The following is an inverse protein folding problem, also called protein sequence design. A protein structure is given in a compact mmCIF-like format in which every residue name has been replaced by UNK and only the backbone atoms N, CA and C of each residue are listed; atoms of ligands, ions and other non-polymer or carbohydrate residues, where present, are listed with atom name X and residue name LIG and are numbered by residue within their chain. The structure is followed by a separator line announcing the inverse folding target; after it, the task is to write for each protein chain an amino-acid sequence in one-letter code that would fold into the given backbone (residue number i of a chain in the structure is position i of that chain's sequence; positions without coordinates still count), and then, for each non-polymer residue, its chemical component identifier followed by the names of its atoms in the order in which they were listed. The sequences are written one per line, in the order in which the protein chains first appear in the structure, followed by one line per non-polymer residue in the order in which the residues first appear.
data_IF_946752108482
#
_entry.id   IF_946752108482
#
_cell.length_a   1.000
_cell.length_b   1.000
_cell.length_c   1.000
_cell.angle_alpha   90.00
_cell.angle_beta   90.00
_cell.angle_gamma   90.00
#
_symmetry.space_group_name_H-M   'P 1'
#
loop_
_entity.id
_entity.type
_entity.pdbx_description
1 polymer ?
#
# COMPACT_ATOMS: atom_id res chain seq x y z
N UNK A 1 17.86 -16.58 -8.11
CA UNK A 1 19.63 -16.97 -7.77
C UNK A 1 19.39 -18.11 -6.50
N UNK A 2 19.72 -19.97 -7.64
CA UNK A 2 19.46 -20.49 -7.39
C UNK A 2 21.00 -21.02 -6.82
N UNK A 3 21.36 -21.78 -5.34
CA UNK A 3 22.54 -22.15 -5.10
C UNK A 3 22.61 -24.08 -5.43
N UNK A 4 23.13 -24.21 -6.22
CA UNK A 4 23.40 -25.73 -6.30
C UNK A 4 24.77 -26.25 -6.05
N UNK A 5 25.04 -27.03 -4.79
CA UNK A 5 25.62 -27.84 -4.17
C UNK A 5 26.09 -28.55 -5.65
N UNK A 6 27.36 -28.49 -5.86
CA UNK A 6 28.35 -29.16 -6.95
C UNK A 6 29.14 -30.56 -5.65
N UNK A 7 29.13 -31.66 -6.64
CA UNK A 7 30.48 -32.55 -6.27
C UNK A 7 31.34 -32.50 -6.48
N UNK A 8 32.33 -32.63 -5.35
CA UNK A 8 33.73 -32.35 -5.31
C UNK A 8 34.45 -32.05 -6.49
N UNK A 9 34.43 -33.78 -7.23
CA UNK A 9 35.37 -33.77 -8.16
C UNK A 9 35.11 -32.97 -9.19
N UNK A 10 33.94 -32.50 -9.65
CA UNK A 10 32.73 -31.64 -10.55
C UNK A 10 32.97 -30.06 -10.40
N UNK A 11 33.25 -30.11 -9.47
CA UNK A 11 33.71 -28.49 -8.51
C UNK A 11 34.78 -27.68 -9.20
N UNK A 12 35.74 -28.74 -8.69
CA UNK A 12 37.26 -28.46 -9.18
C UNK A 12 37.51 -28.27 -11.13
N UNK A 13 36.78 -28.88 -11.44
CA UNK A 13 36.67 -29.35 -12.89
C UNK A 13 35.64 -28.12 -13.41
N UNK A 14 34.48 -27.53 -13.44
CA UNK A 14 33.80 -26.36 -13.53
C UNK A 14 34.43 -24.85 -13.33
N UNK A 15 34.78 -24.96 -11.53
CA UNK A 15 35.05 -23.68 -11.40
C UNK A 15 36.54 -23.19 -11.82
N UNK A 16 37.28 -23.96 -12.29
CA UNK A 16 39.37 -23.98 -12.36
C UNK A 16 38.50 -23.39 -13.82
N UNK A 17 38.10 -24.05 -14.94
CA UNK A 17 37.76 -24.04 -16.26
C UNK A 17 36.61 -22.19 -16.34
N UNK A 18 35.77 -21.90 -15.44
CA UNK A 18 35.24 -20.99 -15.29
C UNK A 18 36.05 -19.85 -14.94
N UNK A 19 36.90 -19.57 -13.80
CA UNK A 19 38.48 -18.68 -13.41
C UNK A 19 38.86 -18.91 -14.31
N UNK A 20 39.70 -19.29 -15.58
CA UNK A 20 40.50 -19.35 -16.54
C UNK A 20 39.63 -18.23 -17.55
N UNK A 21 38.27 -18.22 -17.60
CA UNK A 21 37.41 -17.16 -18.42
C UNK A 21 37.07 -15.68 -17.63
N UNK A 22 37.37 -15.79 -16.76
CA UNK A 22 36.95 -14.46 -15.87
C UNK A 22 35.15 -14.70 -15.63
N UNK A 23 34.90 -15.41 -15.58
CA UNK A 23 33.16 -15.40 -15.69
C UNK A 23 33.01 -15.95 -14.65
N UNK A 24 33.21 -16.19 -13.20
CA UNK A 24 33.20 -16.85 -12.16
C UNK A 24 33.94 -15.10 -11.07
N UNK A 25 32.70 -14.77 -9.75
CA UNK A 25 33.18 -14.10 -8.75
C UNK A 25 32.98 -15.31 -7.58
N UNK A 26 34.05 -14.77 -6.78
CA UNK A 26 33.56 -15.42 -5.36
C UNK A 26 33.13 -14.09 -4.33
N UNK A 27 31.58 -14.68 -4.30
CA UNK A 27 30.92 -13.72 -3.15
C UNK A 27 31.19 -14.34 -1.71
N UNK A 28 31.39 -13.66 -0.93
CA UNK A 28 31.85 -13.87 1.07
C UNK A 28 29.67 -13.47 1.16
N UNK A 29 28.83 -14.69 0.97
CA UNK A 29 27.99 -14.15 1.46
C UNK A 29 27.54 -14.37 3.34
N UNK A 30 27.13 -13.24 3.69
CA UNK A 30 27.14 -13.08 5.37
C UNK A 30 25.83 -13.45 5.66
N UNK A 31 24.90 -14.28 6.29
CA UNK A 31 23.56 -14.10 6.76
C UNK A 31 23.77 -13.89 8.05
N UNK A 32 23.00 -13.93 8.81
CA UNK A 32 22.69 -13.54 10.21
C UNK A 32 22.95 -14.80 10.93
N UNK A 33 23.00 -16.26 10.49
CA UNK A 33 23.00 -17.36 11.12
C UNK A 33 24.69 -18.24 10.38
N UNK A 34 25.21 -17.95 9.39
CA UNK A 34 25.92 -18.50 8.53
C UNK A 34 26.57 -18.35 7.69
N UNK A 35 28.09 -18.15 8.14
CA UNK A 35 28.97 -17.96 6.70
C UNK A 35 28.94 -19.15 5.88
N UNK A 36 28.75 -18.35 4.50
CA UNK A 36 28.78 -19.33 3.16
C UNK A 36 29.33 -18.70 2.23
N UNK A 37 30.32 -19.49 1.92
CA UNK A 37 30.90 -18.88 -0.02
C UNK A 37 30.13 -19.56 -1.12
N UNK A 38 29.64 -18.17 -1.61
CA UNK A 38 28.76 -18.47 -2.66
C UNK A 38 29.75 -17.85 -4.46
N UNK A 39 29.44 -18.84 -4.73
CA UNK A 39 29.86 -18.58 -6.24
C UNK A 39 29.03 -17.85 -7.07
N UNK A 40 29.27 -17.15 -7.90
CA UNK A 40 28.22 -16.34 -8.76
C UNK A 40 28.86 -16.32 -10.17
N UNK A 41 28.17 -17.10 -10.66
CA UNK A 41 28.25 -17.09 -12.30
C UNK A 41 27.56 -15.98 -13.34
N UNK A 42 28.47 -15.54 -13.37
CA UNK A 42 27.84 -14.01 -14.87
C UNK A 42 27.73 -14.58 -16.01
N UNK A 43 26.58 -15.36 -16.61
CA UNK A 43 25.92 -16.02 -17.66
C UNK A 43 25.88 -15.07 -18.14
N UNK A 44 26.57 -14.53 -19.77
CA UNK A 44 26.13 -13.77 -20.90
C UNK A 44 25.10 -14.33 -21.78
N UNK A 45 24.19 -13.89 -22.38
CA UNK A 45 22.89 -14.85 -23.22
C UNK A 45 23.90 -15.41 -24.42
N UNK A 46 25.15 -15.39 -24.50
CA UNK A 46 25.50 -15.72 -26.02
C UNK A 46 26.81 -17.08 -25.37
N UNK A 47 27.19 -17.62 -23.92
CA UNK A 47 27.58 -18.57 -23.36
C UNK A 47 27.01 -19.69 -24.17
N UNK A 48 26.59 -20.52 -24.96
CA UNK A 48 25.78 -21.93 -25.22
C UNK A 48 26.63 -22.96 -24.16
N UNK A 49 28.22 -22.77 -24.56
CA UNK A 49 28.90 -23.48 -23.67
C UNK A 49 28.62 -23.84 -22.47
N UNK A 50 28.16 -22.90 -21.91
CA UNK A 50 28.46 -23.34 -20.28
C UNK A 50 26.49 -23.77 -19.84
N UNK A 51 25.81 -23.35 -20.79
CA UNK A 51 24.86 -24.08 -20.71
C UNK A 51 24.62 -25.49 -20.51
N UNK A 52 25.37 -25.48 -22.11
CA UNK A 52 25.73 -27.27 -22.31
C UNK A 52 25.95 -28.01 -21.46
N UNK A 53 27.49 -27.67 -20.53
CA UNK A 53 28.17 -28.17 -19.97
C UNK A 53 27.24 -28.35 -18.40
N UNK A 54 25.89 -27.23 -17.68
CA UNK A 54 25.52 -27.71 -17.23
C UNK A 54 24.06 -28.80 -17.02
N UNK A 55 23.81 -28.56 -18.39
CA UNK A 55 22.86 -29.58 -18.84
C UNK A 55 23.50 -30.92 -18.55
N UNK A 56 24.51 -31.35 -19.03
CA UNK A 56 25.36 -32.35 -18.75
C UNK A 56 25.51 -33.18 -17.63
N UNK A 57 26.20 -31.82 -16.68
CA UNK A 57 26.28 -32.22 -15.39
C UNK A 57 25.10 -32.06 -14.75
N UNK A 58 23.74 -32.06 -14.79
CA UNK A 58 22.33 -32.29 -14.50
C UNK A 58 21.80 -33.52 -15.15
N UNK A 59 22.32 -34.07 -16.65
CA UNK A 59 21.69 -35.72 -17.10
C UNK A 59 22.80 -36.48 -16.04
N UNK A 60 23.96 -36.52 -15.76
CA UNK A 60 24.80 -37.24 -15.78
C UNK A 60 25.04 -37.48 -14.22
N UNK A 61 24.12 -36.69 -13.56
CA UNK A 61 24.10 -36.68 -12.16
C UNK A 61 24.92 -36.25 -11.11
N UNK A 62 26.23 -35.58 -11.90
CA UNK A 62 27.20 -34.87 -10.88
C UNK A 62 26.68 -33.59 -10.68
N UNK A 63 25.71 -32.87 -10.98
CA UNK A 63 25.07 -31.65 -10.35
C UNK A 63 24.10 -32.02 -9.91
N UNK A 64 23.97 -32.04 -8.50
CA UNK A 64 22.96 -31.99 -7.94
C UNK A 64 22.06 -31.05 -7.68
N UNK A 65 20.28 -30.75 -7.48
CA UNK A 65 20.01 -29.77 -7.10
C UNK A 65 19.22 -30.25 -5.67
N UNK A 66 19.72 -29.57 -4.56
CA UNK A 66 18.72 -30.15 -3.28
C UNK A 66 17.54 -30.07 -3.16
N UNK A 67 16.98 -31.31 -3.05
CA UNK A 67 15.54 -31.83 -3.60
C UNK A 67 14.82 -32.18 -4.70
N UNK A 68 15.42 -32.24 -5.93
CA UNK A 68 15.44 -32.91 -6.85
C UNK A 68 15.09 -34.39 -6.31
N UNK A 69 14.45 -35.18 -7.22
CA UNK A 69 14.26 -36.63 -7.27
C UNK A 69 15.14 -37.01 -8.52
N UNK A 70 16.43 -37.63 -7.86
CA UNK A 70 16.58 -38.30 -9.24
C UNK A 70 15.80 -39.26 -10.42
N UNK A 71 15.58 -38.67 -11.33
CA UNK A 71 14.93 -39.65 -12.72
C UNK A 71 13.50 -38.86 -12.68
N UNK A 72 13.31 -37.95 -13.10
CA UNK A 72 12.34 -37.07 -13.45
C UNK A 72 12.43 -36.67 -15.08
N UNK A 73 12.39 -37.27 -15.73
CA UNK A 73 12.30 -36.84 -17.63
C UNK A 73 10.75 -36.97 -18.18
N UNK A 74 10.19 -37.75 -16.94
CA UNK A 74 8.50 -37.97 -17.88
C UNK A 74 7.65 -37.38 -17.10
N UNK A 75 7.81 -36.86 -15.77
CA UNK A 75 7.02 -35.98 -14.88
C UNK A 75 6.11 -34.65 -15.29
N UNK A 76 7.27 -34.38 -16.21
CA UNK A 76 6.85 -32.96 -17.18
C UNK A 76 6.34 -32.86 -18.24
N UNK A 77 5.96 -34.48 -18.93
CA UNK A 77 5.74 -33.99 -20.15
C UNK A 77 4.09 -33.53 -19.86
N UNK A 78 3.31 -33.50 -19.29
CA UNK A 78 1.90 -33.56 -19.10
C UNK A 78 1.93 -31.87 -18.71
N UNK A 79 2.68 -31.45 -17.95
CA UNK A 79 2.77 -29.95 -17.11
C UNK A 79 2.66 -28.50 -17.98
N UNK A 80 1.86 -28.96 -18.98
CA UNK A 80 1.76 -27.45 -20.18
C UNK A 80 1.56 -25.74 -19.29
N UNK A 81 0.37 -26.09 -17.72
CA UNK A 81 0.05 -24.85 -17.36
C UNK A 81 0.21 -25.18 -15.63
N UNK A 82 -0.24 -24.31 -14.55
CA UNK A 82 -0.20 -24.35 -13.69
C UNK A 82 -1.25 -25.53 -12.86
N UNK A 83 -2.29 -25.83 -13.58
CA UNK A 83 -3.46 -26.64 -13.25
C UNK A 83 -2.80 -28.19 -13.33
N UNK A 84 -1.81 -28.07 -14.46
CA UNK A 84 -1.27 -29.61 -14.66
C UNK A 84 -0.45 -29.60 -13.41
N UNK A 85 0.60 -28.80 -13.48
CA UNK A 85 1.54 -28.66 -12.38
C UNK A 85 1.13 -28.94 -10.80
N UNK A 86 0.22 -28.36 -10.61
CA UNK A 86 -0.70 -28.68 -9.10
C UNK A 86 -1.15 -29.65 -8.81
N UNK A 87 -2.09 -30.20 -10.07
CA UNK A 87 -2.69 -32.06 -10.50
C UNK A 87 -1.32 -33.01 -9.73
N UNK A 88 -0.22 -32.87 -10.24
CA UNK A 88 1.02 -33.38 -10.39
C UNK A 88 1.74 -33.16 -9.21
N UNK A 89 1.75 -32.40 -8.83
CA UNK A 89 2.87 -32.03 -7.18
C UNK A 89 2.05 -31.64 -6.20
N UNK A 90 0.42 -30.94 -6.42
CA UNK A 90 -0.04 -30.30 -5.65
C UNK A 90 0.31 -31.00 -4.02
N UNK A 91 0.00 -32.21 -3.68
CA UNK A 91 0.24 -32.60 -2.91
C UNK A 91 1.47 -32.73 -2.17
N UNK A 92 2.69 -32.54 -2.55
CA UNK A 92 4.16 -32.61 -2.53
C UNK A 92 4.38 -30.70 -2.17
N UNK A 93 4.10 -30.42 -2.82
CA UNK A 93 3.60 -29.07 -2.45
C UNK A 93 2.58 -28.44 -1.63
N UNK A 94 1.67 -29.01 -1.10
CA UNK A 94 1.16 -28.78 0.22
C UNK A 94 1.99 -29.21 1.41
N UNK A 95 2.35 -30.34 1.05
CA UNK A 95 3.20 -30.99 2.31
C UNK A 95 4.66 -29.81 2.70
N UNK A 96 5.25 -29.53 1.67
CA UNK A 96 6.49 -28.69 1.87
C UNK A 96 5.90 -27.15 2.28
N UNK A 97 4.93 -26.76 2.07
CA UNK A 97 3.99 -25.40 2.20
C UNK A 97 3.91 -25.57 4.26
N UNK A 98 3.55 -26.93 4.41
CA UNK A 98 2.47 -27.09 5.63
C UNK A 98 4.28 -27.07 6.44
N UNK A 99 5.01 -27.48 5.85
CA UNK A 99 6.12 -27.96 7.02
C UNK A 99 7.17 -26.53 7.13
N UNK A 100 7.20 -25.88 6.08
CA UNK A 100 8.05 -24.48 6.54
C UNK A 100 7.17 -23.39 6.84
N UNK A 101 5.72 -23.71 6.65
CA UNK A 101 4.50 -22.22 7.14
C UNK A 101 3.67 -23.01 8.35
N UNK A 102 4.23 -23.60 9.65
CA UNK A 102 3.25 -23.86 10.58
C UNK A 102 2.19 -22.89 10.96
N UNK A 103 0.96 -23.47 10.95
CA UNK A 103 -0.13 -22.22 11.43
C UNK A 103 -0.23 -21.80 13.01
N UNK A 104 -0.39 -20.54 12.94
CA UNK A 104 0.05 -19.68 13.97
C UNK A 104 -0.94 -20.43 15.24
N UNK A 105 -2.40 -21.28 14.57
CA UNK A 105 -2.98 -21.15 15.70
C UNK A 105 -3.89 -22.61 14.58
N UNK A 106 -4.05 -24.04 14.88
CA UNK A 106 -4.52 -24.80 14.96
C UNK A 106 -5.88 -25.47 15.66
N UNK A 107 -6.97 -24.78 14.87
CA UNK A 107 -8.27 -25.14 15.82
C UNK A 107 -8.37 -26.84 16.25
N UNK A 108 -8.31 -27.69 15.30
CA UNK A 108 -7.81 -29.37 15.80
C UNK A 108 -7.09 -29.24 17.20
N UNK A 109 -5.89 -28.63 17.58
CA UNK A 109 -5.00 -29.18 18.23
C UNK A 109 -5.76 -27.88 19.42
N UNK A 110 -5.29 -26.75 19.21
CA UNK A 110 -5.72 -26.09 20.42
C UNK A 110 -7.17 -25.31 20.41
N UNK A 111 -7.68 -25.01 21.81
CA UNK A 111 -8.72 -23.98 22.03
C UNK A 111 -8.80 -22.83 21.76
N UNK A 112 -9.85 -22.31 21.50
CA UNK A 112 -9.79 -20.16 21.34
C UNK A 112 -9.33 -20.07 22.78
N UNK A 113 -8.90 -18.85 22.43
CA UNK A 113 -8.29 -17.93 23.85
C UNK A 113 -9.96 -17.29 24.00
N UNK A 114 -9.89 -17.06 25.51
CA UNK A 114 -11.23 -16.55 26.43
C UNK A 114 -11.39 -15.40 25.87
N UNK A 115 -10.27 -14.47 25.11
CA UNK A 115 -10.37 -12.78 24.99
C UNK A 115 -11.81 -12.60 23.47
N UNK A 116 -11.20 -14.04 22.59
CA UNK A 116 -11.74 -14.01 21.53
C UNK A 116 -13.41 -15.18 21.91
N UNK A 117 -13.52 -15.81 22.60
CA UNK A 117 -14.73 -16.02 22.59
C UNK A 117 -15.77 -14.59 23.37
N UNK A 118 -15.10 -14.28 24.11
CA UNK A 118 -15.80 -13.01 24.66
C UNK A 118 -16.35 -11.75 24.15
N UNK A 119 -15.33 -12.04 23.12
CA UNK A 119 -15.94 -10.98 21.74
C UNK A 119 -16.95 -12.16 20.60
N UNK A 120 -16.70 -12.97 20.92
CA UNK A 120 -17.87 -13.93 19.97
C UNK A 120 -19.31 -13.49 20.42
N UNK A 121 -19.34 -13.82 22.23
CA UNK A 121 -20.38 -13.61 23.14
C UNK A 121 -21.23 -12.09 23.09
N UNK A 122 -20.30 -11.14 22.83
CA UNK A 122 -20.64 -9.75 22.37
C UNK A 122 -21.34 -9.80 21.28
N UNK A 123 -20.74 -10.26 20.77
CA UNK A 123 -21.39 -10.33 19.11
C UNK A 123 -22.69 -10.77 18.76
N UNK A 124 -23.10 -12.13 19.59
CA UNK A 124 -24.04 -13.26 19.96
C UNK A 124 -24.87 -12.01 20.42
N UNK A 125 -24.79 -11.49 21.86
CA UNK A 125 -25.85 -10.70 22.37
C UNK A 125 -25.94 -9.37 21.54
N UNK A 126 -25.80 -8.97 20.73
CA UNK A 126 -26.00 -7.52 20.36
C UNK A 126 -26.55 -8.01 18.51
N UNK A 127 -26.59 -8.71 17.84
CA UNK A 127 -26.44 -9.33 16.61
C UNK A 127 -27.17 -10.40 16.44
N UNK A 128 -27.53 -11.20 17.45
CA UNK A 128 -28.37 -12.66 17.33
C UNK A 128 -27.44 -13.88 16.96
N UNK A 129 -26.30 -13.49 16.48
CA UNK A 129 -25.55 -14.47 15.45
C UNK A 129 -23.82 -14.66 16.30
N UNK A 130 -23.20 -15.31 15.71
CA UNK A 130 -21.95 -15.98 16.11
C UNK A 130 -21.01 -15.83 14.82
N UNK A 131 -19.94 -15.61 15.28
CA UNK A 131 -18.85 -15.91 14.20
C UNK A 131 -18.89 -17.29 13.68
N UNK A 132 -18.49 -17.42 12.18
CA UNK A 132 -18.19 -18.80 11.99
C UNK A 132 -16.90 -19.53 12.37
N UNK A 133 -16.64 -20.93 13.11
CA UNK A 133 -15.75 -21.83 13.43
C UNK A 133 -14.44 -21.40 12.65
N UNK A 134 -14.48 -21.12 10.99
CA UNK A 134 -13.24 -20.49 10.54
C UNK A 134 -13.29 -19.07 10.84
N UNK A 135 -13.68 -18.03 11.04
CA UNK A 135 -13.72 -16.91 11.33
C UNK A 135 -13.25 -16.53 12.61
N UNK A 136 -13.15 -17.49 13.55
CA UNK A 136 -12.74 -17.24 14.84
C UNK A 136 -11.64 -17.63 14.66
N UNK A 137 -11.13 -18.90 13.85
CA UNK A 137 -9.62 -19.34 14.12
C UNK A 137 -8.81 -18.41 13.44
N UNK A 138 -9.60 -17.71 12.03
CA UNK A 138 -8.66 -16.47 11.43
C UNK A 138 -8.76 -15.66 12.35
N UNK A 139 -9.44 -15.10 12.83
CA UNK A 139 -9.13 -13.62 14.76
C UNK A 139 -8.18 -14.32 15.44
N UNK A 140 -8.35 -15.55 15.77
CA UNK A 140 -7.16 -16.15 17.00
C UNK A 140 -5.94 -16.28 16.01
N UNK A 141 -5.58 -16.87 15.08
CA UNK A 141 -4.38 -16.74 14.22
C UNK A 141 -3.72 -15.31 13.94
N UNK A 142 -4.49 -14.33 13.65
CA UNK A 142 -4.16 -12.81 14.05
C UNK A 142 -4.08 -11.88 14.94
N UNK A 143 -4.98 -12.61 15.80
CA UNK A 143 -4.27 -11.59 16.97
C UNK A 143 -2.93 -12.74 17.63
N UNK A 144 -2.45 -14.20 17.45
CA UNK A 144 -1.47 -14.42 17.75
C UNK A 144 0.02 -13.86 17.03
N UNK A 145 -0.46 -13.45 15.93
CA UNK A 145 0.79 -12.86 14.87
C UNK A 145 1.25 -11.37 15.46
N UNK A 146 -0.16 -10.66 16.03
CA UNK A 146 0.02 -9.11 16.13
C UNK A 146 0.34 -9.38 17.55
N UNK A 147 0.18 -10.26 18.56
CA UNK A 147 0.78 -10.53 19.69
C UNK A 147 2.73 -10.57 19.66
N UNK A 148 3.02 -11.34 18.36
CA UNK A 148 4.83 -11.71 18.21
C UNK A 148 5.14 -10.57 16.99
N UNK A 149 4.52 -10.11 16.16
CA UNK A 149 4.34 -9.63 15.22
C UNK A 149 3.92 -7.52 14.97
N UNK A 150 3.89 -6.57 14.28
CA UNK A 150 3.25 -5.60 14.51
C UNK A 150 2.63 -5.52 13.47
N UNK A 151 2.67 -6.87 12.36
CA UNK A 151 1.73 -6.40 11.34
C UNK A 151 1.10 -7.91 10.67
N UNK A 152 -0.30 -8.15 10.52
CA UNK A 152 -0.86 -9.24 10.51
C UNK A 152 -1.98 -8.48 8.76
N UNK A 153 -1.84 -9.75 7.91
CA UNK A 153 -2.64 -9.73 6.60
C UNK A 153 -3.82 -10.42 6.70
N UNK A 154 -5.26 -10.13 6.59
CA UNK A 154 -5.94 -11.05 6.28
C UNK A 154 -6.62 -10.91 4.98
N UNK A 155 -5.95 -12.08 4.01
CA UNK A 155 -6.47 -12.42 2.93
C UNK A 155 -7.70 -13.09 2.24
N UNK A 156 -8.71 -12.83 2.30
CA UNK A 156 -10.29 -13.60 2.02
C UNK A 156 -11.44 -13.13 1.42
N UNK A 157 -11.94 -14.07 0.30
CA UNK A 157 -12.87 -13.56 -0.53
C UNK A 157 -13.45 -12.32 0.11
N UNK A 158 -14.67 -11.67 -0.90
CA UNK A 158 -15.63 -10.70 -0.17
C UNK A 158 -16.89 -11.30 -0.05
N UNK A 159 -17.40 -10.95 1.22
CA UNK A 159 -18.04 -11.72 1.70
C UNK A 159 -18.08 -12.53 2.79
N UNK A 160 -16.43 -12.89 3.06
CA UNK A 160 -15.99 -13.31 3.88
C UNK A 160 -15.84 -13.07 5.74
N UNK A 161 -16.48 -11.49 5.64
CA UNK A 161 -16.62 -10.90 7.24
C UNK A 161 -14.86 -10.75 7.63
N UNK A 162 -14.15 -9.94 6.99
CA UNK A 162 -12.95 -9.35 6.65
C UNK A 162 -13.24 -8.72 7.93
N UNK A 163 -13.89 -7.68 8.04
CA UNK A 163 -14.60 -6.27 8.85
C UNK A 163 -14.67 -7.02 9.94
N UNK A 164 -15.71 -8.03 10.09
CA UNK A 164 -15.42 -8.72 11.73
C UNK A 164 -14.62 -9.46 11.91
N UNK A 165 -14.05 -10.01 11.16
CA UNK A 165 -12.52 -10.96 12.01
C UNK A 165 -11.24 -10.13 12.22
N UNK A 166 -10.96 -9.06 11.62
CA UNK A 166 -9.97 -7.53 12.20
C UNK A 166 -10.70 -6.84 13.29
N UNK A 167 -11.58 -6.71 13.80
CA UNK A 167 -12.14 -6.37 14.90
C UNK A 167 -12.15 -7.02 15.86
N UNK A 168 -12.03 -8.42 15.81
CA UNK A 168 -12.13 -9.09 16.35
C UNK A 168 -11.38 -9.68 16.79
N UNK A 169 -10.07 -9.95 16.42
CA UNK A 169 -8.78 -9.70 16.53
C UNK A 169 -8.11 -8.92 17.28
N UNK A 170 -8.25 -7.62 16.87
CA UNK A 170 -7.49 -6.75 17.59
C UNK A 170 -8.62 -5.96 18.78
N UNK A 171 -9.47 -6.17 18.88
CA UNK A 171 -10.34 -6.11 20.24
C UNK A 171 -9.58 -7.32 21.25
N UNK A 172 -9.65 -8.48 21.13
CA UNK A 172 -9.28 -9.88 21.77
C UNK A 172 -7.46 -9.32 22.17
N UNK A 173 -6.93 -8.81 21.11
CA UNK A 173 -5.48 -8.80 21.32
C UNK A 173 -5.15 -7.07 22.64
N UNK A 174 -6.77 -6.09 22.33
CA UNK A 174 -6.30 -4.98 23.01
C UNK A 174 -6.70 -5.50 24.49
N UNK A 175 -8.30 -6.63 24.87
CA UNK A 175 -8.30 -7.17 25.77
C UNK A 175 -6.95 -8.02 27.00
N UNK A 176 -5.89 -8.13 25.98
CA UNK A 176 -4.73 -9.15 26.25
C UNK A 176 -4.00 -8.12 26.91
N UNK A 177 -3.66 -6.66 26.14
CA UNK A 177 -2.74 -5.42 26.48
C UNK A 177 -3.54 -4.62 28.17
N UNK A 178 -5.27 -4.99 28.09
CA UNK A 178 -5.25 -3.73 29.26
C UNK A 178 -4.81 -4.81 30.47
N UNK A 179 -5.27 -6.28 30.62
CA UNK A 179 -4.83 -7.36 31.02
C UNK A 179 -2.82 -7.66 31.50
N UNK A 180 -2.55 -7.44 30.79
CA UNK A 180 -1.00 -7.12 30.88
C UNK A 180 -0.54 -5.42 31.24
N UNK A 181 -1.06 -4.62 31.72
CA UNK A 181 -0.74 -3.90 32.32
C UNK A 181 -0.65 -2.09 31.56
N UNK A 182 -1.46 -1.72 31.15
CA UNK A 182 -1.45 -0.33 31.05
C UNK A 182 -1.99 -0.01 32.24
N UNK A 183 -0.24 0.88 32.77
CA UNK A 183 0.17 1.32 34.06
C UNK A 183 -1.13 2.73 34.10
N UNK A 184 -1.73 2.93 33.13
CA UNK A 184 -2.08 4.35 32.91
C UNK A 184 -3.91 4.20 33.18
N UNK A 185 -4.43 2.95 32.99
CA UNK A 185 -5.66 2.32 33.33
C UNK A 185 -6.83 2.73 31.86
N UNK A 186 -5.98 3.23 30.88
CA UNK A 186 -6.26 3.87 29.46
C UNK A 186 -7.17 2.36 28.60
N UNK A 187 -8.52 2.92 28.01
CA UNK A 187 -8.72 1.89 27.05
C UNK A 187 -8.26 2.14 25.68
N UNK A 188 -8.76 1.40 24.63
CA UNK A 188 -7.75 1.35 23.44
C UNK A 188 -8.08 2.69 22.67
N UNK A 189 -7.18 3.51 21.46
CA UNK A 189 -7.62 3.97 20.54
C UNK A 189 -7.00 3.22 19.23
N UNK A 190 -7.95 2.43 18.79
CA UNK A 190 -8.06 2.14 17.04
C UNK A 190 -8.10 3.49 16.21
N UNK A 191 -7.61 3.09 14.65
CA UNK A 191 -8.24 3.76 13.36
C UNK A 191 -9.02 2.50 12.24
N UNK A 192 -9.34 3.19 11.69
CA UNK A 192 -9.67 2.59 10.51
C UNK A 192 -9.50 3.37 9.23
N UNK A 193 -8.95 2.87 8.19
CA UNK A 193 -9.00 3.64 7.01
C UNK A 193 -9.52 2.40 5.81
N UNK A 194 -10.78 3.06 4.82
CA UNK A 194 -11.21 2.60 4.14
C UNK A 194 -11.92 2.98 2.83
N UNK A 195 -12.28 2.58 2.32
CA UNK A 195 -13.38 3.13 0.76
C UNK A 195 -14.45 4.06 1.58
N UNK A 196 -14.65 5.51 0.63
CA UNK A 196 -15.81 6.05 1.52
C UNK A 196 -16.70 5.75 1.74
N UNK A 197 -17.63 5.14 0.98
CA UNK A 197 -18.99 4.79 0.88
C UNK A 197 -19.19 3.57 1.84
N UNK A 198 -18.13 2.90 2.53
CA UNK A 198 -18.15 1.70 3.78
C UNK A 198 -17.92 2.18 5.10
N UNK A 199 -17.91 4.02 5.19
CA UNK A 199 -17.20 4.17 6.61
C UNK A 199 -18.01 4.26 7.92
N UNK A 200 -19.64 4.48 7.02
CA UNK A 200 -20.49 4.25 8.10
C UNK A 200 -20.50 2.93 8.55
N UNK A 201 -20.54 1.96 7.33
CA UNK A 201 -20.67 0.42 7.99
C UNK A 201 -19.27 -0.18 8.89
N UNK A 202 -18.23 0.53 9.23
CA UNK A 202 -16.96 0.14 9.86
C UNK A 202 -17.32 0.57 10.95
N UNK A 203 -18.13 1.96 11.11
CA UNK A 203 -18.49 2.58 12.24
C UNK A 203 -20.02 1.29 13.47
N UNK A 204 -20.91 0.91 12.40
CA UNK A 204 -21.97 -0.23 12.76
C UNK A 204 -21.02 -1.30 13.40
N UNK A 205 -20.26 -1.97 12.74
CA UNK A 205 -19.50 -3.17 12.74
C UNK A 205 -18.57 -3.53 14.04
N UNK A 206 -18.09 -2.04 14.12
CA UNK A 206 -17.49 -1.86 15.25
C UNK A 206 -18.25 -1.76 16.86
N UNK A 207 -19.10 -1.20 16.38
CA UNK A 207 -20.42 -0.77 17.69
C UNK A 207 -20.92 -2.09 17.91
N UNK A 208 -20.94 -3.39 16.91
CA UNK A 208 -21.70 -4.85 17.11
C UNK A 208 -20.80 -5.38 17.58
N UNK A 209 -19.27 -5.52 17.23
CA UNK A 209 -18.64 -6.45 17.54
C UNK A 209 -17.81 -6.02 18.48
N UNK A 210 -17.20 -5.23 19.17
CA UNK A 210 -16.33 -4.42 20.37
C UNK A 210 -17.14 -4.12 21.88
N UNK A 211 -16.90 -4.77 22.60
CA UNK A 211 -17.68 -4.40 24.00
C UNK A 211 -16.64 -2.80 24.24
N UNK A 212 -17.42 -2.15 25.39
CA UNK A 212 -16.99 -0.35 25.50
C UNK A 212 -16.25 0.33 24.42
N UNK A 213 -17.07 0.23 23.68
CA UNK A 213 -15.89 0.83 21.94
C UNK A 213 -16.98 1.71 21.36
N UNK A 214 -16.38 3.14 21.57
CA UNK A 214 -16.86 4.13 21.18
C UNK A 214 -16.45 4.32 19.27
N UNK A 215 -16.86 4.02 18.26
CA UNK A 215 -16.99 4.17 16.99
C UNK A 215 -17.14 5.64 16.67
N UNK A 216 -16.56 6.49 15.33
CA UNK A 216 -16.60 7.78 14.97
C UNK A 216 -16.40 7.97 13.61
N UNK A 217 -16.92 8.29 12.55
CA UNK A 217 -16.69 8.67 11.24
C UNK A 217 -15.78 10.24 11.62
N UNK A 218 -14.34 10.18 11.38
CA UNK A 218 -13.78 11.19 11.61
C UNK A 218 -13.34 11.99 10.67
N UNK A 219 -14.53 13.15 9.96
CA UNK A 219 -13.66 14.16 8.58
C UNK A 219 -13.12 15.12 8.56
N UNK A 220 -13.05 15.53 10.05
CA UNK A 220 -11.54 16.58 10.35
C UNK A 220 -10.59 16.43 11.01
N UNK A 221 -10.31 17.41 11.76
CA UNK A 221 -8.98 17.17 12.63
C UNK A 221 -9.60 17.51 14.20
N UNK A 222 -10.67 18.36 13.79
CA UNK A 222 -11.50 18.88 15.18
C UNK A 222 -12.16 17.38 15.50
N UNK A 223 -13.22 16.48 14.85
CA UNK A 223 -13.40 15.20 15.21
C UNK A 223 -12.70 14.63 15.58
N UNK A 224 -11.43 14.15 14.97
CA UNK A 224 -10.29 13.26 15.57
C UNK A 224 -10.08 13.98 17.00
N UNK A 225 -9.75 15.04 17.40
CA UNK A 225 -9.68 15.94 18.61
C UNK A 225 -10.98 15.70 19.72
N UNK A 226 -11.69 15.44 19.41
CA UNK A 226 -12.98 15.23 20.37
C UNK A 226 -12.89 13.61 20.77
N UNK A 227 -13.03 12.82 19.78
CA UNK A 227 -12.29 11.50 19.94
C UNK A 227 -11.19 11.03 20.58
N UNK A 228 -10.34 11.67 20.59
CA UNK A 228 -8.63 12.26 21.23
C UNK A 228 -9.26 12.42 22.65
N UNK A 229 -10.05 13.03 22.96
CA UNK A 229 -10.40 14.04 23.95
C UNK A 229 -11.26 12.99 25.23
N UNK A 230 -11.99 12.24 24.23
CA UNK A 230 -12.99 10.68 24.74
C UNK A 230 -11.94 10.06 25.56
N UNK A 231 -11.06 9.39 24.58
CA UNK A 231 -10.03 8.30 24.87
C UNK A 231 -9.43 8.95 25.90
N UNK A 232 -9.14 10.30 26.31
CA UNK A 232 -8.38 10.39 27.58
C UNK A 232 -9.14 10.72 28.69
N UNK A 233 -10.52 10.48 28.76
CA UNK A 233 -10.94 10.26 29.83
C UNK A 233 -11.22 9.14 30.24
N UNK A 234 -10.45 7.80 29.26
CA UNK A 234 -10.52 6.68 30.06
C UNK A 234 -12.02 5.47 30.34
N UNK A 235 -13.21 6.26 29.90
CA UNK A 235 -14.53 5.76 30.26
C UNK A 235 -14.50 4.56 28.53
N UNK A 236 -13.94 4.58 27.39
CA UNK A 236 -14.17 3.70 26.58
C UNK A 236 -12.78 3.64 25.44
N UNK A 237 -12.87 2.80 25.04
CA UNK A 237 -12.01 2.13 23.52
C UNK A 237 -12.50 2.81 22.63
N UNK A 238 -11.47 3.86 21.89
CA UNK A 238 -12.25 4.58 20.64
C UNK A 238 -11.80 4.19 19.26
N UNK A 239 -12.75 4.29 18.24
CA UNK A 239 -11.97 4.16 17.19
C UNK A 239 -12.58 5.35 16.01
N UNK A 240 -11.11 6.06 15.26
CA UNK A 240 -11.94 6.93 14.34
C UNK A 240 -11.51 6.38 13.02
N UNK A 241 -12.94 6.24 12.22
CA UNK A 241 -13.07 5.51 10.87
C UNK A 241 -13.04 6.99 9.90
N UNK A 242 -11.94 6.71 8.98
CA UNK A 242 -12.36 7.50 8.17
C UNK A 242 -11.81 7.48 6.61
N UNK A 243 -12.03 7.69 5.46
CA UNK A 243 -11.76 7.49 4.09
C UNK A 243 -10.34 7.39 3.76
N UNK A 244 -9.88 7.05 2.75
CA UNK A 244 -8.32 7.09 1.99
C UNK A 244 -8.88 8.91 1.49
N UNK A 245 -9.59 8.93 0.54
CA UNK A 245 -9.18 10.46 0.45
C UNK A 245 -8.89 11.15 1.84
N UNK A 246 -9.86 11.26 3.10
CA UNK A 246 -9.87 12.12 4.05
C UNK A 246 -8.60 11.75 4.93
N UNK A 247 -7.65 10.71 4.44
CA UNK A 247 -6.50 10.19 5.30
C UNK A 247 -5.16 10.91 4.11
N UNK A 248 -5.64 11.33 2.93
CA UNK A 248 -4.63 11.84 2.21
C UNK A 248 -4.84 13.31 2.11
N UNK A 249 -5.79 13.54 1.91
CA UNK A 249 -6.59 15.19 1.40
C UNK A 249 -5.93 16.20 2.50
N UNK A 250 -5.10 16.81 1.96
CA UNK A 250 -4.47 17.74 3.04
C UNK A 250 -5.07 19.31 2.24
N UNK A 251 -4.05 20.14 2.43
CA UNK A 251 -4.18 21.28 0.96
C UNK A 251 -4.64 21.79 0.22
N UNK A 252 -5.84 22.25 -0.02
CA UNK A 252 -6.12 22.01 -1.38
C UNK A 252 -4.58 22.91 -1.97
N UNK A 253 -4.29 22.60 -3.32
CA UNK A 253 -3.61 23.12 -4.20
C UNK A 253 -3.61 23.95 -4.97
N UNK A 254 -3.06 24.99 -5.70
CA UNK A 254 -3.27 25.67 -7.00
C UNK A 254 -1.86 25.80 -7.77
N UNK A 255 -2.08 25.33 -8.99
CA UNK A 255 -0.85 25.61 -9.84
C UNK A 255 0.10 27.56 -9.24
N UNK A 256 0.93 27.77 -8.87
CA UNK A 256 2.17 28.94 -8.34
C UNK A 256 2.40 29.69 -9.51
N UNK A 257 2.58 28.53 -10.43
CA UNK A 257 2.88 29.13 -11.65
C UNK A 257 2.44 30.41 -12.27
N UNK A 258 3.41 31.89 -12.70
CA UNK A 258 3.14 33.07 -13.63
C UNK A 258 3.13 32.71 -15.36
N UNK A 259 2.25 33.08 -15.85
CA UNK A 259 2.22 33.20 -17.32
C UNK A 259 3.16 34.59 -17.46
N UNK A 260 4.34 34.76 -18.26
CA UNK A 260 4.69 35.20 -18.92
C UNK A 260 4.47 35.53 -20.33
N UNK A 261 3.91 36.83 -20.82
CA UNK A 261 3.48 36.79 -22.29
C UNK A 261 4.90 36.97 -23.60
N UNK A 262 5.78 37.92 -23.09
CA UNK A 262 6.79 37.59 -23.73
C UNK A 262 7.31 36.46 -24.26
N UNK A 263 7.82 35.75 -22.66
CA UNK A 263 8.25 34.15 -23.05
C UNK A 263 7.11 33.83 -23.32
N UNK A 264 5.48 33.54 -23.76
CA UNK A 264 5.02 32.39 -24.47
C UNK A 264 4.89 31.30 -22.93
N UNK A 265 5.17 31.49 -21.71
CA UNK A 265 5.60 30.36 -21.18
C UNK A 265 5.41 30.70 -19.60
N UNK A 266 4.88 29.22 -19.36
CA UNK A 266 4.90 29.52 -17.58
C UNK A 266 6.44 29.48 -16.86
N UNK A 267 6.46 30.58 -16.06
CA UNK A 267 7.49 30.72 -15.22
C UNK A 267 7.55 30.28 -13.77
N UNK A 268 8.61 29.47 -13.49
CA UNK A 268 8.34 29.80 -11.44
C UNK A 268 8.23 30.73 -10.94
N UNK A 269 7.45 30.55 -9.81
CA UNK A 269 7.25 31.82 -9.18
C UNK A 269 8.10 32.59 -8.09
N UNK A 270 9.36 31.16 -8.28
CA UNK A 270 10.61 31.91 -7.37
C UNK A 270 12.18 32.21 -8.46
N UNK A 271 12.51 31.52 -9.00
CA UNK A 271 13.94 31.57 -9.99
C UNK A 271 12.87 32.02 -10.99
N UNK A 272 12.39 32.34 -11.78
CA UNK A 272 11.89 32.82 -13.06
C UNK A 272 12.16 31.77 -14.12
N UNK A 273 12.59 30.60 -13.95
CA UNK A 273 12.90 29.64 -14.94
C UNK A 273 11.67 29.17 -15.77
N UNK A 274 11.72 29.08 -16.91
CA UNK A 274 10.69 28.36 -17.57
C UNK A 274 10.20 26.91 -17.07
N UNK A 275 8.87 26.75 -16.81
CA UNK A 275 8.60 25.26 -16.64
C UNK A 275 8.54 24.67 -17.88
N UNK A 276 9.24 23.48 -18.12
CA UNK A 276 9.14 22.74 -19.36
C UNK A 276 8.62 21.14 -18.98
N UNK A 277 7.99 20.65 -20.04
CA UNK A 277 7.38 19.18 -20.47
C UNK A 277 8.20 18.58 -20.99
N UNK A 278 8.20 16.84 -20.95
CA UNK A 278 8.36 16.22 -21.47
C UNK A 278 7.26 15.61 -22.77
N UNK A 279 7.15 15.87 -23.95
CA UNK A 279 6.30 15.24 -25.25
C UNK A 279 6.89 14.04 -25.69
N UNK A 280 5.83 12.95 -26.45
CA UNK A 280 6.80 11.91 -27.06
C UNK A 280 6.06 12.32 -28.15
N UNK A 281 6.58 12.44 -29.63
CA UNK A 281 6.08 12.12 -30.78
C UNK A 281 7.01 10.92 -31.17
N UNK A 282 6.78 10.19 -32.29
CA UNK A 282 7.41 9.25 -33.38
C UNK A 282 8.56 8.51 -32.67
N UNK A 283 8.14 8.07 -31.02
CA UNK A 283 9.31 7.54 -30.51
C UNK A 283 10.12 7.88 -29.90
N UNK A 284 10.51 9.56 -30.30
CA UNK A 284 11.54 10.49 -30.17
C UNK A 284 10.79 11.19 -28.68
N UNK A 285 11.89 11.95 -27.76
CA UNK A 285 11.33 13.07 -26.58
C UNK A 285 11.72 14.01 -26.86
N UNK A 286 10.67 15.07 -26.65
CA UNK A 286 11.82 16.93 -26.30
C UNK A 286 11.07 17.54 -25.39
N UNK A 287 11.98 17.92 -25.19
CA UNK A 287 11.45 19.33 -24.11
C UNK A 287 10.85 20.46 -24.60
N UNK A 288 9.73 20.80 -24.44
CA UNK A 288 8.56 21.91 -24.71
C UNK A 288 8.43 22.61 -23.33
N UNK A 289 7.97 24.11 -23.58
CA UNK A 289 7.89 24.90 -22.72
C UNK A 289 6.02 24.13 -22.10
N UNK A 290 6.10 24.42 -20.66
CA UNK A 290 4.32 23.37 -20.14
C UNK A 290 3.43 24.13 -20.50
N UNK A 291 2.63 24.04 -20.93
CA UNK A 291 1.07 24.66 -21.26
C UNK A 291 0.02 24.59 -20.11
N UNK A 292 -1.26 25.47 -20.46
CA UNK A 292 -2.00 25.10 -18.82
C UNK A 292 -2.58 23.37 -18.50
N UNK A 293 -2.43 22.68 -19.94
CA UNK A 293 -2.77 21.49 -18.94
C UNK A 293 -1.73 20.86 -18.46
N UNK A 294 -0.30 20.81 -18.45
CA UNK A 294 0.38 20.31 -17.71
C UNK A 294 -0.04 20.85 -16.27
N UNK A 295 -0.20 21.65 -15.52
CA UNK A 295 -0.87 22.07 -14.41
C UNK A 295 -2.44 21.97 -14.29
N UNK A 296 -3.07 21.46 -15.01
CA UNK A 296 -4.43 21.11 -15.08
C UNK A 296 -5.23 20.24 -13.88
N UNK A 297 -3.99 18.90 -13.16
CA UNK A 297 -3.84 18.62 -11.92
C UNK A 297 -2.74 18.58 -11.28
N UNK A 298 -2.41 18.31 -9.94
CA UNK A 298 -1.15 18.01 -9.82
C UNK A 298 -0.45 16.63 -9.95
N UNK A 299 0.45 16.44 -10.15
CA UNK A 299 1.60 15.21 -9.95
C UNK A 299 3.03 15.73 -10.17
N UNK A 300 3.40 14.12 -9.83
CA UNK A 300 4.88 14.43 -9.65
C UNK A 300 5.88 15.09 -10.46
N UNK A 301 5.23 15.19 -11.97
CA UNK A 301 6.23 15.75 -12.68
C UNK A 301 6.26 17.34 -12.89
N UNK A 302 4.85 17.84 -12.11
CA UNK A 302 5.13 19.36 -12.10
C UNK A 302 4.98 19.70 -10.79
N UNK A 303 5.59 18.95 -9.27
CA UNK A 303 5.69 19.47 -8.08
C UNK A 303 6.34 20.36 -8.00
N UNK A 304 7.25 20.06 -7.96
CA UNK A 304 8.85 20.70 -8.40
C UNK A 304 9.21 21.75 -9.55
N UNK A 305 10.07 23.09 -9.35
CA UNK A 305 10.68 23.62 -10.65
C UNK A 305 11.84 23.04 -10.51
N UNK A 306 12.44 22.47 -12.02
CA UNK A 306 13.24 21.68 -12.10
C UNK A 306 15.18 22.45 -11.93
N UNK A 307 14.93 23.89 -11.96
CA UNK A 307 15.92 24.62 -12.01
C UNK A 307 15.92 25.16 -10.30
N UNK A 308 15.21 25.29 -9.79
CA UNK A 308 15.39 25.57 -8.28
C UNK A 308 14.82 24.90 -6.89
N UNK A 309 13.91 23.58 -7.07
CA UNK A 309 13.43 22.80 -6.34
C UNK A 309 12.33 23.22 -6.09
N UNK A 310 12.49 24.81 -5.97
CA UNK A 310 10.74 25.30 -5.60
C UNK A 310 9.59 24.76 -5.63
N UNK A 311 8.26 24.37 -5.12
CA UNK A 311 7.04 24.14 -5.15
C UNK A 311 6.18 24.93 -6.00
N UNK A 312 5.74 24.03 -7.28
CA UNK A 312 5.04 25.15 -8.17
C UNK A 312 3.79 24.69 -8.05
N UNK A 313 3.16 24.40 -6.54
CA UNK A 313 1.99 24.44 -6.30
C UNK A 313 1.74 25.04 -4.78
N UNK A 314 0.83 26.09 -4.47
CA UNK A 314 0.99 26.77 -3.31
C UNK A 314 -0.70 26.44 -2.60
N UNK A 315 -0.51 26.27 -1.27
CA UNK A 315 -2.09 25.97 -0.72
C UNK A 315 -2.67 27.13 -1.36
N UNK A 316 -3.84 26.76 -1.17
CA UNK A 316 -5.35 27.86 -1.67
C UNK A 316 -5.32 28.66 -0.30
N UNK A 317 -5.77 30.07 -0.60
CA UNK A 317 -6.07 30.95 0.40
C UNK A 317 -7.54 31.38 -0.32
N UNK A 318 -8.78 31.14 -0.14
CA UNK A 318 -10.08 31.74 -0.16
C UNK A 318 -10.02 33.00 -0.47
N UNK A 319 -9.36 33.86 -0.01
CA UNK A 319 -9.64 35.11 0.45
C UNK A 319 -8.82 35.88 -0.65
N UNK A 320 -7.68 35.29 -1.50
CA UNK A 320 -6.88 35.80 -2.23
C UNK A 320 -7.22 35.21 -3.90
N UNK A 321 -7.36 36.36 -4.83
CA UNK A 321 -7.59 36.29 -6.01
C UNK A 321 -6.12 35.48 -6.75
N UNK A 322 -6.37 34.55 -7.76
CA UNK A 322 -5.15 33.86 -8.06
C UNK A 322 -5.70 33.50 -9.61
N UNK A 323 -5.08 33.53 -10.78
CA UNK A 323 -5.12 33.17 -12.22
C UNK A 323 -5.75 31.67 -12.31
N UNK A 324 -5.84 30.93 -11.42
CA UNK A 324 -6.57 29.70 -11.59
C UNK A 324 -7.94 29.59 -11.33
N UNK A 325 -8.75 28.99 -11.76
CA UNK A 325 -10.50 28.64 -11.87
C UNK A 325 -10.49 27.24 -11.56
N UNK A 326 -10.53 26.24 -10.28
CA UNK A 326 -11.21 25.07 -10.04
C UNK A 326 -12.72 24.65 -10.35
N UNK A 327 -12.54 23.97 -11.45
CA UNK A 327 -13.90 23.08 -11.87
C UNK A 327 -13.73 21.83 -11.45
N UNK A 328 -14.23 21.24 -10.33
CA UNK A 328 -14.69 20.76 -9.64
C UNK A 328 -13.49 19.52 -9.62
N UNK A 329 -14.16 17.92 -10.01
CA UNK A 329 -12.80 17.14 -10.94
C UNK A 329 -12.02 17.33 -11.83
N UNK A 330 -12.62 18.17 -12.50
CA UNK A 330 -12.12 18.44 -14.15
C UNK A 330 -10.33 19.17 -13.94
N UNK A 331 -10.61 20.05 -12.73
CA UNK A 331 -9.10 20.10 -12.38
C UNK A 331 -8.70 21.67 -12.53
N UNK A 332 -7.63 22.37 -12.25
CA UNK A 332 -7.48 24.19 -12.37
C UNK A 332 -7.11 24.60 -13.79
N UNK A 333 -7.95 25.15 -14.24
CA UNK A 333 -8.08 26.28 -15.54
C UNK A 333 -7.55 27.78 -15.25
N UNK A 334 -6.59 27.55 -16.26
CA UNK A 334 -5.49 29.30 -16.40
C UNK A 334 -6.62 30.17 -16.92
N UNK A 335 -7.29 30.92 -16.54
CA UNK A 335 -8.72 31.78 -16.63
C UNK A 335 -8.60 32.58 -18.10
N UNK A 336 -7.30 33.19 -18.26
CA UNK A 336 -7.36 33.73 -19.59
C UNK A 336 -6.23 32.78 -20.89
N UNK A 337 -6.69 31.52 -20.81
CA UNK A 337 -6.56 30.53 -21.28
C UNK A 337 -7.95 29.49 -21.20
N UNK A 338 -8.75 29.87 -20.68
CA UNK A 338 -10.21 28.74 -20.42
C UNK A 338 -10.78 28.23 -21.94
N UNK A 339 -10.82 29.00 -22.93
CA UNK A 339 -11.24 28.80 -24.70
C UNK A 339 -10.47 27.57 -24.89
N UNK A 340 -9.51 27.29 -24.78
CA UNK A 340 -8.41 26.13 -24.98
C UNK A 340 -9.10 24.92 -24.51
N UNK A 341 -9.85 24.88 -23.42
CA UNK A 341 -10.42 23.72 -23.07
C UNK A 341 -11.88 23.44 -23.20
N UNK A 342 -12.76 24.27 -24.21
CA UNK A 342 -13.97 24.03 -24.43
C UNK A 342 -14.30 22.89 -25.60
N UNK A 343 -12.79 22.49 -26.22
CA UNK A 343 -13.02 21.36 -26.78
C UNK A 343 -12.34 19.97 -26.53
N UNK A 344 -12.06 20.11 -25.09
CA UNK A 344 -11.21 18.64 -24.64
C UNK A 344 -12.21 18.39 -23.42
N UNK A 345 -13.63 18.35 -23.22
CA UNK A 345 -14.69 17.83 -22.18
C UNK A 345 -15.97 17.89 -23.20
N UNK A 346 -16.55 17.14 -23.04
CA UNK A 346 -18.19 16.21 -23.45
C UNK A 346 -19.38 16.95 -22.45
N UNK A 347 -18.67 17.18 -20.66
CA UNK A 347 -19.57 17.62 -19.59
C UNK A 347 -20.37 18.77 -20.03
N UNK A 348 -21.13 18.66 -20.11
CA UNK A 348 -22.16 19.92 -20.38
C UNK A 348 -21.94 21.48 -18.94
N UNK A 349 -21.99 20.57 -17.96
CA UNK A 349 -21.52 21.30 -16.24
C UNK A 349 -20.22 21.98 -16.33
N UNK A 350 -19.35 21.41 -16.77
CA UNK A 350 -17.72 21.61 -17.06
C UNK A 350 -17.83 22.58 -18.12
N UNK A 351 -18.52 22.69 -19.18
CA UNK A 351 -18.41 23.45 -20.75
C UNK A 351 -19.11 24.88 -20.68
N UNK A 352 -20.32 24.67 -19.63
CA UNK A 352 -20.91 26.09 -19.34
C UNK A 352 -20.16 26.79 -18.46
N UNK A 353 -19.56 26.47 -17.21
CA UNK A 353 -18.49 26.99 -16.47
C UNK A 353 -17.30 27.49 -17.13
N UNK A 354 -16.75 26.99 -18.40
CA UNK A 354 -15.66 26.90 -18.95
C UNK A 354 -15.89 28.39 -19.85
N UNK A 355 -17.06 27.98 -20.39
CA UNK A 355 -17.65 29.35 -20.98
C UNK A 355 -17.58 30.41 -20.25
N UNK A 356 -18.26 30.59 -19.15
CA UNK A 356 -18.15 31.37 -18.43
C UNK A 356 -16.97 32.19 -18.04
N UNK A 357 -15.86 31.60 -18.00
CA UNK A 357 -14.82 31.90 -17.49
C UNK A 357 -13.92 32.19 -18.59
N UNK A 358 -14.24 31.93 -19.89
CA UNK A 358 -13.92 32.69 -21.34
C UNK A 358 -14.03 33.69 -21.73
N UNK A 359 -15.49 34.16 -20.90
CA UNK A 359 -16.36 35.23 -21.60
C UNK A 359 -16.08 36.43 -20.67
N UNK A 360 -15.93 36.10 -18.94
CA UNK A 360 -15.37 37.16 -17.79
C UNK A 360 -14.11 36.25 -17.03
N UNK A 361 -12.84 36.50 -17.69
CA UNK A 361 -11.71 35.48 -17.16
C UNK A 361 -11.30 36.65 -15.53
N UNK A 362 -11.88 38.19 -15.81
CA UNK A 362 -11.67 38.77 -14.74
C UNK A 362 -12.65 38.89 -13.52
N UNK A 363 -13.57 37.98 -13.68
CA UNK A 363 -14.45 37.61 -12.29
C UNK A 363 -13.79 37.08 -11.84
N UNK A 364 -14.71 36.94 -10.06
CA UNK A 364 -14.39 36.50 -8.98
C UNK A 364 -15.08 34.78 -9.16
N UNK A 365 -14.16 34.17 -9.30
CA UNK A 365 -14.68 32.55 -9.10
C UNK A 365 -13.96 32.28 -7.59
N UNK A 366 -15.20 31.71 -7.23
CA UNK A 366 -14.98 31.15 -5.53
C UNK A 366 -14.31 29.83 -5.73
N UNK A 367 -13.37 29.35 -4.84
CA UNK A 367 -12.55 28.02 -4.83
C UNK A 367 -13.41 27.41 -4.09
N UNK A 368 -14.58 26.52 -4.32
CA UNK A 368 -15.51 25.65 -3.53
C UNK A 368 -14.66 24.14 -3.45
N UNK A 369 -15.23 23.66 -2.26
CA UNK A 369 -14.47 22.43 -1.52
C UNK A 369 -13.88 22.62 -0.46
N UNK A 370 -13.72 21.68 0.23
CA UNK A 370 -12.50 21.63 1.29
C UNK A 370 -11.33 22.18 1.70
N UNK A 371 -11.03 22.98 2.51
CA UNK A 371 -9.78 23.38 2.32
C UNK A 371 -9.10 23.22 3.42
N UNK A 372 -8.56 22.01 3.86
CA UNK A 372 -8.15 21.24 4.48
C UNK A 372 -6.69 22.06 4.77
N UNK A 373 -6.02 22.25 6.05
CA UNK A 373 -4.64 22.77 6.20
C UNK A 373 -3.96 21.46 6.40
N UNK A 374 -4.25 19.94 7.35
CA UNK A 374 -3.25 18.69 7.55
C UNK A 374 -4.16 17.28 6.91
N UNK A 375 -3.49 16.84 6.23
CA UNK A 375 -3.86 15.50 5.88
C UNK A 375 -4.49 14.64 7.32
N UNK A 376 -5.10 14.14 7.27
CA UNK A 376 -5.43 13.11 8.62
C UNK A 376 -3.99 12.45 9.47
N UNK A 377 -3.54 11.97 8.05
CA UNK A 377 -2.71 10.96 8.11
C UNK A 377 -1.00 11.76 8.78
N UNK A 378 -0.99 13.08 8.44
CA UNK A 378 0.13 13.69 8.91
C UNK A 378 0.11 14.35 10.18
N UNK A 379 -1.60 14.82 10.54
CA UNK A 379 -1.30 14.92 11.66
C UNK A 379 -1.34 14.01 12.74
N UNK A 380 -2.07 12.81 12.49
CA UNK A 380 -2.01 11.63 13.44
C UNK A 380 -0.49 11.00 13.52
N UNK A 381 0.07 11.30 12.66
CA UNK A 381 2.02 11.12 12.95
C UNK A 381 2.30 11.74 13.54
N UNK A 382 1.90 12.97 13.60
CA UNK A 382 2.59 14.19 14.63
C UNK A 382 2.11 14.28 15.75
N UNK A 383 0.95 14.18 15.97
CA UNK A 383 0.58 14.52 17.09
C UNK A 383 -0.20 13.55 18.31
N UNK A 384 -0.09 11.99 16.99
CA UNK A 384 -0.92 10.93 17.86
C UNK A 384 0.03 9.72 17.67
N UNK A 385 1.26 9.46 17.44
CA UNK A 385 2.08 8.83 17.14
C UNK A 385 2.29 7.89 18.55
N UNK A 386 2.41 6.71 18.73
CA UNK A 386 2.78 5.81 19.86
C UNK A 386 1.49 5.95 20.70
N UNK A 387 0.26 6.63 20.09
CA UNK A 387 -0.83 6.74 20.88
C UNK A 387 -2.08 5.83 20.36
N UNK A 388 -1.76 5.27 18.88
CA UNK A 388 -2.18 4.76 18.15
C UNK A 388 -2.30 3.28 18.43
N UNK A 389 -2.99 2.24 19.44
CA UNK A 389 -3.17 1.06 19.97
C UNK A 389 -3.38 -0.02 18.30
N UNK A 390 -4.13 0.14 17.65
CA UNK A 390 -4.27 -0.68 16.11
C UNK A 390 -4.84 0.03 14.84
N UNK A 391 -4.36 -0.19 14.00
CA UNK A 391 -4.49 -0.01 12.83
C UNK A 391 -5.73 -0.61 11.69
N UNK A 392 -7.01 -0.50 11.06
CA UNK A 392 -7.37 -1.67 10.50
C UNK A 392 -7.36 -0.90 9.02
N UNK A 393 -6.76 -1.59 7.93
CA UNK A 393 -7.01 -1.17 6.43
C UNK A 393 -7.39 -2.09 5.50
N UNK A 394 -8.49 -0.95 5.01
CA UNK A 394 -9.42 -2.17 4.44
C UNK A 394 -9.28 -1.98 3.09
N UNK A 395 -9.83 -2.92 1.78
CA UNK A 395 -8.79 -2.67 0.59
C UNK A 395 -7.32 -2.79 0.05
N UNK A 396 -6.86 -3.01 1.31
CA UNK A 396 -5.30 -3.18 1.27
C UNK A 396 -4.72 -2.94 -0.04
N UNK A 397 -5.08 -3.59 -1.46
CA UNK A 397 -4.74 -3.64 -2.58
C UNK A 397 -4.84 -1.91 -3.14
N UNK A 398 -5.47 -1.92 -2.86
CA UNK A 398 -5.52 0.09 -3.47
C UNK A 398 -4.24 0.98 -3.13
N UNK A 399 -4.14 0.21 -2.16
CA UNK A 399 -2.38 0.87 -1.38
C UNK A 399 -1.44 1.13 -2.22
N UNK A 400 -1.51 -0.25 -2.97
CA UNK A 400 -0.03 -0.93 -3.66
C UNK A 400 1.11 -0.13 -4.73
N UNK A 401 -0.32 0.97 -5.12
CA UNK A 401 0.43 2.19 -5.77
C UNK A 401 1.79 3.06 -5.10
N UNK A 402 2.48 3.65 -6.15
CA UNK A 402 3.24 4.84 -6.05
C UNK A 402 2.15 5.97 -5.73
N UNK A 403 1.27 5.85 -4.76
CA UNK A 403 0.27 7.05 -4.73
C UNK A 403 -0.18 7.76 -3.49
N UNK A 404 -0.22 8.97 -3.28
CA UNK A 404 -0.82 9.91 -2.01
C UNK A 404 -1.53 8.92 -1.08
N UNK A 405 -2.45 8.27 -0.93
CA UNK A 405 -3.18 7.33 -0.39
C UNK A 405 -2.12 6.15 0.20
N UNK A 406 -1.16 5.52 -0.46
CA UNK A 406 -0.28 4.95 0.25
C UNK A 406 0.80 4.93 0.74
N UNK A 407 0.93 6.50 1.00
CA UNK A 407 2.50 7.30 1.40
C UNK A 407 0.89 7.83 2.66
N UNK A 408 -0.13 8.36 3.00
CA UNK A 408 -1.07 8.22 3.73
C UNK A 408 -1.43 6.44 4.62
N UNK A 409 -1.56 5.87 4.21
CA UNK A 409 -1.22 4.55 4.29
C UNK A 409 -0.20 3.94 5.81
N UNK A 410 0.87 4.82 4.80
CA UNK A 410 2.25 4.34 5.62
C UNK A 410 2.46 5.50 6.38
N UNK A 411 2.08 6.50 6.75
CA UNK A 411 2.32 7.24 7.97
C UNK A 411 1.17 6.46 9.26
N UNK A 412 -0.15 6.19 8.75
CA UNK A 412 -1.11 6.15 9.70
C UNK A 412 -0.18 4.31 10.16
N UNK A 413 0.38 3.15 9.30
CA UNK A 413 1.38 3.09 9.80
C UNK A 413 2.19 2.57 10.79
N UNK A 414 2.72 4.05 10.01
CA UNK A 414 4.22 4.25 10.98
C UNK A 414 3.72 5.37 12.43
N UNK A 415 2.75 5.13 12.51
CA UNK A 415 1.94 6.31 13.96
C UNK A 415 1.60 5.06 14.93
N UNK A 416 1.17 3.74 14.29
CA UNK A 416 0.05 2.75 15.15
C UNK A 416 1.17 1.43 15.64
N UNK A 417 0.77 1.03 16.71
CA UNK A 417 1.28 -0.29 17.30
C UNK A 417 1.04 -1.39 16.49
N UNK A 418 -0.09 -1.80 16.06
CA UNK A 418 0.09 -2.57 14.99
C UNK A 418 -1.16 -2.52 14.15
N UNK A 419 -0.70 -3.28 12.85
CA UNK A 419 -1.60 -2.98 11.79
C UNK A 419 -2.04 -5.04 11.53
N UNK A 420 -3.75 -4.51 10.72
CA UNK A 420 -4.39 -5.77 10.08
C UNK A 420 -4.80 -4.71 8.66
N UNK A 421 -3.83 -5.07 7.63
CA UNK A 421 -4.20 -4.81 6.43
C UNK A 421 -5.19 -6.40 5.86
N UNK A 422 -6.37 -5.88 4.89
CA UNK A 422 -7.61 -6.56 4.93
C UNK A 422 -7.89 -6.39 3.38
N UNK A 423 -7.72 -7.79 2.81
CA UNK A 423 -8.08 -7.81 1.53
C UNK A 423 -8.65 -8.88 0.33
N UNK A 424 -9.46 -8.83 -0.50
CA UNK A 424 -9.97 -9.65 -1.22
C UNK A 424 -8.64 -10.59 -2.27
N UNK A 425 -7.80 -9.60 -2.98
CA UNK A 425 -7.05 -9.74 -3.87
C UNK A 425 -5.40 -8.67 -3.38
N UNK A 426 -4.47 -9.51 -3.07
CA UNK A 426 -3.59 -9.03 -2.81
C UNK A 426 -2.56 -8.24 -3.96
N UNK A 427 -2.04 -9.33 -5.20
CA UNK A 427 -1.50 -8.59 -6.43
C UNK A 427 -2.85 -8.72 -7.14
N UNK A 428 -2.93 -7.75 -8.11
CA UNK A 428 -3.96 -7.15 -9.48
C UNK A 428 -2.91 -7.47 -10.41
N UNK A 429 -2.80 -8.79 -10.81
CA UNK A 429 -2.09 -9.14 -12.13
C UNK A 429 -0.32 -9.06 -12.13
N UNK A 430 -0.05 -7.89 -11.67
CA UNK A 430 1.21 -7.74 -11.88
C UNK A 430 1.83 -8.01 -9.98
N UNK A 431 3.08 -8.51 -10.54
CA UNK A 431 3.83 -8.77 -8.64
C UNK A 431 4.68 -7.60 -8.20
N UNK A 432 4.72 -6.62 -9.15
CA UNK A 432 5.33 -5.33 -9.37
C UNK A 432 4.55 -4.67 -7.87
N UNK A 433 2.88 -4.54 -8.12
CA UNK A 433 2.16 -4.01 -7.60
C UNK A 433 2.24 -4.62 -5.65
N UNK A 434 2.92 -5.41 -5.56
CA UNK A 434 2.79 -5.56 -3.99
C UNK A 434 4.20 -5.34 -3.36
N UNK A 435 5.29 -4.67 -4.21
CA UNK A 435 6.42 -3.87 -3.77
C UNK A 435 6.11 -3.10 -2.96
N UNK A 436 5.31 -1.86 -3.38
CA UNK A 436 5.39 -0.69 -2.67
C UNK A 436 4.27 -0.54 -1.33
N UNK A 437 3.43 -2.08 -1.31
CA UNK A 437 2.92 -2.50 -0.19
C UNK A 437 4.20 -2.69 1.37
N UNK A 438 4.83 -3.45 0.51
CA UNK A 438 6.12 -4.22 1.27
C UNK A 438 7.21 -3.71 1.47
N UNK A 439 7.25 -2.65 1.32
CA UNK A 439 8.25 -1.23 1.21
C UNK A 439 7.66 -0.26 2.25
N UNK A 440 6.07 -0.10 2.47
CA UNK A 440 5.65 0.83 3.05
C UNK A 440 5.17 -0.27 4.58
N UNK A 441 4.81 -1.17 4.82
CA UNK A 441 4.73 -2.05 5.93
C UNK A 441 6.52 -3.12 6.55
#
# INVERSE_FOLDING_TARGET
KTAAPLIPEFQDYVLSSLRQRGDLRQLEVISLKERMDAWVLDLKPQDQNVVEVLEQGLQSGDIQIPGAVPNMPDVFENVENVTGYLNTFGVTVADRIRNQFMPLFDPAKEPLSDEVLAINDCIMSRVGYSLYDAQLAVAEAVKRQLARKRVALIIAECGSGKTKIGSTALGALHGLWADQKRKDGRKSFGIVMCPSHVTQKWVREIGETLPDTYGMVVRTIQDLNRLYAMYEKGDKSVFAVFSKEQARDGYMRYPAVRWNRRRRAFLCPDCDGVIEMEISEDGSRYTVPADQFFFQKEHKKNHTCPHCGTPLWSAVNPGKRIDWVKIGEYGWVYRYGAQAHLHRTKNERVLNQLTEIAQNPDAFYPIRGAHRRFPLSTYIKKKLRGRIDGFLCDELHEYNNNSGQGDAMAELYGASRCFVGMTATLINGYSSGIFHLLYRI
#
